data_IF_611019044466
#
_entry.id   IF_611019044466
#
_cell.length_a   1.000
_cell.length_b   1.000
_cell.length_c   1.000
_cell.angle_alpha   90.00
_cell.angle_beta   90.00
_cell.angle_gamma   90.00
#
_symmetry.space_group_name_H-M   'P 1'
#
loop_
_entity.id
_entity.type
_entity.pdbx_description
1 polymer ?
#
# COMPACT_ATOMS: atom_id res chain seq x y z
N UNK A 1 -1.54 33.96 -37.08
CA UNK A 1 -1.16 32.49 -37.75
C UNK A 1 -0.88 32.47 -36.12
N UNK A 2 -1.65 31.84 -35.26
CA UNK A 2 -1.32 31.52 -33.62
C UNK A 2 -0.72 30.32 -33.36
N UNK A 3 0.53 30.51 -33.03
CA UNK A 3 1.92 29.03 -32.42
C UNK A 3 0.86 28.07 -32.10
N UNK A 4 0.45 27.34 -32.87
CA UNK A 4 0.22 25.73 -32.32
C UNK A 4 1.34 25.46 -31.64
N UNK A 5 2.14 25.45 -31.24
CA UNK A 5 3.02 25.56 -30.39
C UNK A 5 3.16 25.24 -28.98
N UNK A 6 2.29 26.59 -28.60
CA UNK A 6 1.82 27.40 -27.13
C UNK A 6 1.10 25.82 -27.03
N UNK A 7 -0.26 26.09 -27.67
CA UNK A 7 -1.31 25.15 -27.29
C UNK A 7 -0.90 23.66 -26.83
N UNK A 8 -0.17 23.19 -27.31
CA UNK A 8 0.56 21.76 -27.36
C UNK A 8 1.11 21.46 -26.14
N UNK A 9 1.83 22.57 -25.27
CA UNK A 9 3.24 22.70 -24.52
C UNK A 9 1.61 22.38 -23.06
N UNK A 10 0.86 23.58 -23.34
CA UNK A 10 -0.57 23.97 -22.63
C UNK A 10 -1.13 22.69 -21.98
N UNK A 11 -1.21 21.55 -23.16
CA UNK A 11 -2.32 20.58 -22.95
C UNK A 11 -1.56 19.42 -22.57
N UNK A 12 -0.04 19.04 -22.43
CA UNK A 12 0.81 18.43 -21.89
C UNK A 12 1.08 18.53 -20.54
N UNK A 13 1.31 19.92 -20.06
CA UNK A 13 1.50 20.07 -18.48
C UNK A 13 -0.36 19.48 -18.13
N UNK A 14 -1.35 20.30 -18.67
CA UNK A 14 -2.11 19.91 -17.68
C UNK A 14 -2.46 18.34 -17.96
N UNK A 15 -2.00 17.65 -18.45
CA UNK A 15 -2.50 15.84 -18.51
C UNK A 15 -1.10 15.46 -17.49
N UNK A 16 -0.03 15.89 -17.34
CA UNK A 16 1.19 15.61 -16.37
C UNK A 16 0.72 15.89 -14.92
N UNK A 17 -0.24 17.14 -14.79
CA UNK A 17 -0.94 17.47 -13.58
C UNK A 17 -1.98 16.41 -12.45
N UNK A 18 -2.79 15.86 -14.14
CA UNK A 18 -3.72 15.04 -13.38
C UNK A 18 -3.36 13.86 -13.23
N UNK A 19 -2.08 13.44 -14.25
CA UNK A 19 -1.62 11.90 -13.79
C UNK A 19 -0.93 12.04 -12.42
N UNK A 20 -0.64 13.36 -11.88
CA UNK A 20 0.22 12.94 -10.55
C UNK A 20 -0.72 12.64 -9.60
N UNK A 21 -1.80 12.95 -9.51
CA UNK A 21 -3.03 13.14 -8.37
C UNK A 21 -3.66 11.15 -7.75
N UNK A 22 -3.46 10.84 -9.03
CA UNK A 22 -3.88 9.44 -9.07
C UNK A 22 -2.68 7.95 -8.45
N UNK A 23 -1.83 8.62 -7.99
CA UNK A 23 -0.43 7.95 -7.53
C UNK A 23 -1.08 7.93 -5.93
N UNK A 24 -2.05 8.67 -5.38
CA UNK A 24 -2.03 8.46 -3.74
C UNK A 24 -3.18 7.56 -3.38
N UNK A 25 -3.48 6.96 -4.33
CA UNK A 25 -4.75 5.63 -4.14
C UNK A 25 -3.90 4.53 -4.07
N UNK A 26 -2.94 5.03 -3.15
CA UNK A 26 -2.55 3.40 -2.33
C UNK A 26 -3.33 3.63 -0.90
N UNK A 27 -4.25 2.92 -0.64
CA UNK A 27 -5.20 3.37 0.85
C UNK A 27 -4.73 2.35 1.38
N UNK A 28 -3.07 3.03 2.20
CA UNK A 28 -2.35 2.32 3.02
C UNK A 28 -2.55 2.81 4.70
N UNK A 29 -4.26 1.65 4.76
CA UNK A 29 -4.64 1.48 6.10
C UNK A 29 -3.16 2.20 6.82
N UNK A 30 -3.09 3.06 7.95
CA UNK A 30 -1.69 2.87 8.31
C UNK A 30 -1.60 1.62 9.28
N UNK A 31 -0.15 0.91 9.19
CA UNK A 31 0.10 -0.29 9.72
C UNK A 31 -0.05 -0.24 11.20
N UNK A 32 -0.41 -0.25 12.20
CA UNK A 32 -0.43 0.01 13.81
C UNK A 32 0.70 -1.36 13.96
N UNK A 33 1.86 -0.76 14.25
CA UNK A 33 2.69 -2.27 14.95
C UNK A 33 2.01 -2.59 16.21
N UNK A 34 2.53 -4.06 16.51
CA UNK A 34 2.02 -4.67 17.71
C UNK A 34 0.11 -5.09 17.89
N UNK A 35 0.14 -4.92 16.30
CA UNK A 35 -1.77 -5.18 16.41
C UNK A 35 -2.12 -5.71 15.20
N UNK A 36 -2.86 -6.40 14.98
CA UNK A 36 -3.53 -6.99 14.24
C UNK A 36 -4.06 -5.86 13.08
N UNK A 37 -3.51 -6.25 11.74
CA UNK A 37 -3.69 -4.53 10.53
C UNK A 37 -4.80 -5.94 9.44
N UNK A 38 -5.60 -5.36 9.02
CA UNK A 38 -6.44 -5.38 7.76
C UNK A 38 -6.01 -5.55 6.78
N UNK A 39 -4.80 -6.74 6.48
CA UNK A 39 -4.20 -5.79 4.85
C UNK A 39 -5.28 -6.58 3.81
N UNK A 40 -5.34 -6.86 2.48
CA UNK A 40 -6.33 -7.64 1.47
C UNK A 40 -5.91 -8.74 1.09
N UNK A 41 -5.05 -9.30 1.29
CA UNK A 41 -4.48 -10.40 0.80
C UNK A 41 -3.75 -11.02 1.96
N UNK A 42 -3.91 -12.23 3.34
CA UNK A 42 -2.98 -12.71 3.84
C UNK A 42 -3.50 -14.30 4.51
N UNK A 43 -3.28 -14.63 3.36
CA UNK A 43 -3.28 -16.45 3.58
C UNK A 43 -2.62 -16.64 4.56
N UNK A 44 -3.05 -17.66 5.50
CA UNK A 44 -2.10 -18.09 6.62
C UNK A 44 -1.60 -19.49 5.35
N UNK A 45 0.17 -19.58 5.75
CA UNK A 45 0.45 -20.64 4.91
C UNK A 45 0.99 -20.45 3.68
N UNK A 46 0.37 -19.39 2.98
CA UNK A 46 1.08 -18.46 2.03
C UNK A 46 2.34 -17.71 1.77
N UNK A 47 3.31 -18.38 1.42
CA UNK A 47 4.77 -17.48 2.03
C UNK A 47 4.75 -16.44 1.46
N UNK A 48 4.44 -15.88 0.43
CA UNK A 48 4.06 -15.00 -0.36
C UNK A 48 3.69 -13.58 0.56
N UNK A 49 2.01 -13.81 1.11
CA UNK A 49 1.21 -13.76 2.26
C UNK A 49 1.82 -12.85 2.96
N UNK A 50 2.64 -13.90 3.54
CA UNK A 50 3.55 -13.81 5.12
C UNK A 50 4.47 -12.56 4.36
N UNK A 51 5.12 -13.18 3.42
CA UNK A 51 6.90 -11.75 3.21
C UNK A 51 6.03 -10.92 3.14
N UNK A 52 5.11 -10.54 2.07
CA UNK A 52 4.07 -9.09 2.21
C UNK A 52 3.56 -8.21 3.33
N UNK A 53 3.06 -9.08 4.59
CA UNK A 53 2.97 -8.90 5.90
C UNK A 53 4.29 -8.47 6.52
N UNK A 54 5.10 -9.18 6.23
CA UNK A 54 6.57 -8.87 7.08
C UNK A 54 7.48 -8.01 6.57
N UNK A 55 6.99 -7.38 5.16
CA UNK A 55 7.69 -6.24 4.68
C UNK A 55 6.61 -5.18 5.11
N UNK A 56 5.76 -4.92 5.23
CA UNK A 56 4.52 -3.92 5.59
C UNK A 56 4.92 -3.98 7.44
N UNK A 57 5.29 -4.50 7.98
CA UNK A 57 5.44 -4.24 9.48
C UNK A 57 7.01 -4.35 9.84
N UNK A 58 8.00 -4.57 8.50
CA UNK A 58 9.48 -3.71 8.70
C UNK A 58 9.53 -2.14 8.94
N UNK A 59 8.90 -1.31 8.83
CA UNK A 59 8.40 -0.47 9.19
C UNK A 59 7.98 0.42 10.44
N UNK A 60 7.87 -0.90 11.33
CA UNK A 60 7.58 -0.71 12.94
C UNK A 60 9.21 -0.43 13.70
N UNK A 61 8.85 0.12 14.73
CA UNK A 61 10.33 0.46 15.40
C UNK A 61 11.11 -1.03 16.00
N UNK A 62 10.33 -2.21 16.62
CA UNK A 62 10.55 -3.09 16.55
C UNK A 62 11.54 -4.21 15.44
N UNK A 63 11.50 -3.98 14.38
CA UNK A 63 11.38 -4.38 12.85
C UNK A 63 11.37 -6.11 13.11
N UNK A 64 11.00 -6.38 14.25
CA UNK A 64 10.44 -8.25 14.46
C UNK A 64 9.81 -8.44 12.92
N UNK A 65 9.15 -7.73 12.19
CA UNK A 65 7.96 -8.28 11.08
C UNK A 65 6.89 -8.53 11.60
N UNK A 66 6.40 -9.12 10.47
CA UNK A 66 4.67 -9.80 11.01
C UNK A 66 4.50 -10.78 10.15
N UNK A 67 3.05 -11.49 10.23
CA UNK A 67 2.68 -12.73 9.91
C UNK A 67 1.72 -12.71 9.80
N UNK A 68 1.02 -13.54 8.65
CA UNK A 68 -0.58 -13.70 8.46
C UNK A 68 -1.02 -14.63 9.34
N UNK A 69 -2.44 -14.51 10.07
CA UNK A 69 -2.61 -15.01 11.31
C UNK A 69 -4.58 -14.89 10.90
N UNK A 70 -4.72 -16.00 11.15
CA UNK A 70 -6.13 -16.22 10.93
C UNK A 70 -7.19 -16.05 12.39
N UNK A 71 -8.13 -15.11 12.82
CA UNK A 71 -8.40 -14.39 13.71
C UNK A 71 -9.63 -15.06 13.70
N UNK A 72 -10.76 -15.05 14.65
CA UNK A 72 -12.07 -15.55 14.96
C UNK A 72 -13.14 -15.07 13.85
N UNK A 73 -13.93 -15.81 13.62
CA UNK A 73 -14.97 -15.24 12.38
C UNK A 73 -14.23 -15.77 11.13
N UNK A 74 -13.05 -16.63 11.07
CA UNK A 74 -12.09 -16.85 9.84
C UNK A 74 -11.81 -15.87 8.51
N UNK A 75 -11.67 -14.71 9.37
CA UNK A 75 -10.84 -13.83 8.47
C UNK A 75 -9.08 -14.07 8.70
N UNK A 76 -8.86 -13.86 8.19
CA UNK A 76 -7.43 -13.98 7.43
C UNK A 76 -6.50 -12.03 7.94
N UNK A 77 -5.67 -11.88 9.39
CA UNK A 77 -5.15 -10.54 9.50
C UNK A 77 -3.39 -10.47 8.90
N UNK A 78 -2.91 -9.44 9.02
CA UNK A 78 -1.60 -9.42 9.10
C UNK A 78 -1.07 -8.89 10.69
N UNK A 79 -0.30 -9.27 11.33
CA UNK A 79 -0.25 -9.52 12.78
C UNK A 79 1.30 -9.05 13.03
N UNK A 80 1.34 -8.23 13.01
CA UNK A 80 2.60 -7.26 12.96
C UNK A 80 3.17 -7.58 14.69
N UNK A 81 4.58 -7.83 14.63
CA UNK A 81 5.09 -8.64 15.79
C UNK A 81 5.74 -7.47 16.78
N UNK A 82 5.96 -7.61 18.36
CA UNK A 82 6.50 -7.28 19.20
C UNK A 82 7.15 -8.00 19.77
#
# INVERSE_FOLDING_TARGET
>A
MASGKVTYIAFLVMFIVVCSDISSIVNAQAIKCCHDNAIGSCLTGSASDNERCNNLCGNCPQRKGGKCKLVDGGRHVCHCLC
#
